data_IF_923552232011
#
_entry.id   IF_923552232011
#
_cell.length_a   1.000
_cell.length_b   1.000
_cell.length_c   1.000
_cell.angle_alpha   90.00
_cell.angle_beta   90.00
_cell.angle_gamma   90.00
#
_symmetry.space_group_name_H-M   'P 1'
#
loop_
_entity.id
_entity.type
_entity.pdbx_description
1 polymer ?
#
# COMPACT_ATOMS: atom_id res chain seq x y z
N UNK A 1 -15.75 -7.57 -35.35
CA UNK A 1 -15.37 -7.63 -33.84
C UNK A 1 -16.62 -8.24 -32.62
N UNK A 2 -16.32 -9.43 -32.06
CA UNK A 2 -17.38 -9.28 -31.28
C UNK A 2 -17.24 -9.09 -29.44
N UNK A 3 -18.67 -8.88 -29.15
CA UNK A 3 -18.61 -8.16 -27.90
C UNK A 3 -17.86 -9.11 -26.90
N UNK A 4 -17.45 -8.61 -25.96
CA UNK A 4 -16.67 -8.78 -24.41
C UNK A 4 -18.17 -10.40 -23.93
N UNK A 5 -19.52 -9.48 -23.73
CA UNK A 5 -20.98 -10.52 -23.40
C UNK A 5 -20.74 -11.69 -24.59
N UNK A 6 -20.42 -11.73 -25.84
CA UNK A 6 -20.92 -12.40 -26.83
C UNK A 6 -19.77 -13.62 -26.68
N UNK A 7 -18.45 -13.39 -26.45
CA UNK A 7 -17.66 -14.28 -26.13
C UNK A 7 -17.85 -14.99 -24.93
N UNK A 8 -18.39 -14.37 -23.97
CA UNK A 8 -18.58 -15.16 -22.52
C UNK A 8 -19.37 -15.96 -22.68
N UNK A 9 -21.05 -15.48 -23.70
CA UNK A 9 -21.65 -16.38 -23.74
C UNK A 9 -21.53 -17.73 -24.74
N UNK A 10 -20.50 -17.77 -25.82
CA UNK A 10 -19.80 -19.01 -26.53
C UNK A 10 -19.19 -20.04 -25.44
N UNK A 11 -18.83 -19.15 -24.26
CA UNK A 11 -17.26 -19.97 -23.33
C UNK A 11 -18.67 -21.44 -22.74
N UNK A 12 -17.89 -22.44 -22.79
CA UNK A 12 -18.31 -23.66 -21.59
C UNK A 12 -18.28 -23.15 -20.03
N UNK A 13 -19.34 -23.69 -19.66
CA UNK A 13 -19.38 -23.47 -17.96
C UNK A 13 -18.51 -23.34 -17.20
N UNK A 14 -17.55 -24.38 -17.65
CA UNK A 14 -16.04 -24.04 -16.80
C UNK A 14 -15.21 -22.72 -16.68
N UNK A 15 -15.58 -22.88 -17.99
CA UNK A 15 -14.69 -21.33 -18.53
C UNK A 15 -15.13 -20.01 -17.95
N UNK A 16 -16.70 -19.94 -17.82
CA UNK A 16 -17.44 -18.92 -17.51
C UNK A 16 -16.85 -18.46 -15.91
N UNK A 17 -16.86 -19.66 -15.02
CA UNK A 17 -16.70 -19.02 -13.81
C UNK A 17 -15.07 -19.14 -13.74
N UNK A 18 -13.95 -18.99 -14.58
CA UNK A 18 -12.55 -18.79 -14.66
C UNK A 18 -12.94 -17.76 -14.75
N UNK A 19 -13.38 -17.18 -15.87
CA UNK A 19 -13.81 -15.49 -16.13
C UNK A 19 -14.47 -14.63 -14.95
N UNK A 20 -15.29 -15.32 -14.67
CA UNK A 20 -15.85 -14.54 -13.19
C UNK A 20 -14.68 -14.01 -12.46
N UNK A 21 -13.84 -15.11 -11.70
CA UNK A 21 -13.44 -15.14 -10.90
C UNK A 21 -11.93 -14.23 -11.29
N UNK A 22 -11.35 -14.14 -12.37
CA UNK A 22 -11.02 -13.22 -12.96
C UNK A 22 -11.15 -11.45 -12.79
N UNK A 23 -12.21 -11.27 -13.25
CA UNK A 23 -12.86 -10.14 -13.57
C UNK A 23 -13.87 -9.76 -11.66
N UNK A 24 -12.89 -10.32 -10.61
CA UNK A 24 -13.96 -10.05 -10.08
C UNK A 24 -11.93 -9.42 -8.77
N UNK A 25 -11.03 -10.54 -9.23
CA UNK A 25 -9.60 -10.45 -8.94
C UNK A 25 -9.32 -8.88 -9.83
N UNK A 26 -9.61 -8.55 -10.98
CA UNK A 26 -8.91 -7.59 -11.30
C UNK A 26 -9.99 -6.08 -10.84
N UNK A 27 -11.23 -6.36 -9.94
CA UNK A 27 -12.21 -5.00 -9.73
C UNK A 27 -11.31 -4.63 -8.45
N UNK A 28 -11.42 -6.20 -7.66
CA UNK A 28 -10.20 -6.12 -6.09
C UNK A 28 -9.22 -5.34 -6.30
N UNK A 29 -8.21 -5.95 -6.72
CA UNK A 29 -6.78 -5.16 -7.39
C UNK A 29 -7.03 -3.81 -7.68
N UNK A 30 -7.98 -3.18 -8.51
CA UNK A 30 -8.11 -1.95 -8.24
C UNK A 30 -8.37 -1.27 -7.24
N UNK A 31 -8.87 -1.90 -6.65
CA UNK A 31 -9.39 -0.98 -4.64
C UNK A 31 -8.07 -1.25 -4.28
N UNK A 32 -7.06 -2.20 -4.32
CA UNK A 32 -6.27 -2.08 -3.62
C UNK A 32 -4.91 -1.09 -4.14
N UNK A 33 -4.70 -1.07 -5.39
CA UNK A 33 -3.37 -0.46 -6.06
C UNK A 33 -4.12 1.17 -5.76
N UNK A 34 -5.11 1.65 -5.35
CA UNK A 34 -5.00 3.04 -4.66
C UNK A 34 -4.58 3.14 -3.66
N UNK A 35 -4.23 2.08 -2.31
CA UNK A 35 -3.48 2.50 -1.18
C UNK A 35 -2.72 4.04 -1.40
N UNK A 36 -3.51 4.81 -0.25
CA UNK A 36 -2.61 6.37 -0.52
C UNK A 36 -1.48 6.16 -0.36
N UNK A 37 -0.58 7.24 -1.03
CA UNK A 37 0.92 7.18 -1.64
C UNK A 37 0.89 7.57 0.04
N UNK A 38 2.20 6.79 1.03
CA UNK A 38 3.03 7.09 2.34
C UNK A 38 3.35 8.54 2.12
N UNK A 39 2.59 9.33 3.13
CA UNK A 39 2.84 10.94 3.01
C UNK A 39 4.13 11.19 3.51
N UNK A 40 5.11 10.08 4.00
CA UNK A 40 6.57 10.37 4.44
C UNK A 40 6.84 11.69 5.80
N UNK A 41 5.78 11.80 5.98
CA UNK A 41 5.63 13.60 6.60
C UNK A 41 6.30 13.32 8.05
N UNK A 42 6.83 11.89 8.61
CA UNK A 42 8.42 11.93 9.24
C UNK A 42 9.35 12.02 8.79
N UNK A 43 9.70 12.17 7.67
CA UNK A 43 11.13 12.03 7.14
C UNK A 43 11.55 13.38 7.02
N UNK A 44 12.89 13.68 8.05
CA UNK A 44 13.15 14.90 7.77
C UNK A 44 12.67 16.22 8.86
N UNK A 45 11.65 15.45 9.61
CA UNK A 45 10.51 16.35 10.87
C UNK A 45 11.84 16.96 12.00
N UNK A 46 12.32 16.13 11.92
CA UNK A 46 13.59 16.70 13.07
C UNK A 46 15.04 17.11 12.60
N UNK A 47 15.11 18.03 10.99
CA UNK A 47 16.06 18.41 10.97
C UNK A 47 16.35 20.00 11.26
N UNK A 48 15.72 20.15 11.82
CA UNK A 48 15.79 21.62 12.66
C UNK A 48 16.90 21.55 13.84
N UNK A 49 16.35 20.39 14.79
CA UNK A 49 17.09 19.69 15.72
C UNK A 49 18.66 19.36 15.70
N UNK A 50 19.02 19.52 14.08
CA UNK A 50 20.20 18.80 14.00
C UNK A 50 21.47 19.48 14.87
N UNK A 51 21.49 21.14 14.59
CA UNK A 51 22.53 21.79 15.28
C UNK A 51 22.51 22.07 16.74
N UNK A 52 21.34 21.46 17.20
CA UNK A 52 20.65 21.69 18.69
C UNK A 52 21.36 20.42 19.48
N UNK A 53 21.34 19.18 19.33
CA UNK A 53 21.51 18.22 19.60
C UNK A 53 22.44 17.06 18.72
N UNK A 54 23.11 16.53 19.43
CA UNK A 54 23.95 15.38 19.22
C UNK A 54 23.63 14.29 19.04
N UNK A 55 23.69 12.93 18.05
CA UNK A 55 23.20 12.24 18.45
C UNK A 55 23.43 11.18 20.01
N UNK A 56 24.45 11.35 20.64
CA UNK A 56 24.58 10.90 21.84
C UNK A 56 23.78 11.79 23.06
N UNK A 57 23.50 13.02 22.89
CA UNK A 57 22.71 13.90 24.02
C UNK A 57 21.30 13.02 23.73
N UNK A 58 21.07 12.67 22.21
CA UNK A 58 19.21 12.07 22.00
C UNK A 58 19.36 10.71 22.39
N UNK A 59 20.14 10.27 22.38
CA UNK A 59 20.73 8.88 22.90
C UNK A 59 20.60 8.48 24.26
N UNK A 60 21.11 9.81 24.75
CA UNK A 60 20.99 9.84 26.80
C UNK A 60 19.59 10.30 27.16
N UNK A 61 18.80 11.20 26.56
CA UNK A 61 17.67 11.54 26.68
C UNK A 61 16.29 10.16 26.19
N UNK A 62 16.31 9.39 25.16
CA UNK A 62 16.37 8.49 24.95
C UNK A 62 16.49 7.11 26.23
N UNK A 63 17.39 6.95 26.39
CA UNK A 63 17.55 5.90 27.72
C UNK A 63 16.60 6.57 29.20
N UNK A 64 17.03 7.83 29.32
CA UNK A 64 15.96 8.78 30.76
C UNK A 64 14.46 8.48 30.48
N UNK A 65 14.32 8.79 29.39
CA UNK A 65 12.92 8.64 29.00
C UNK A 65 12.42 7.06 29.10
N UNK A 66 12.82 6.08 28.89
CA UNK A 66 12.57 4.52 28.96
C UNK A 66 13.01 4.40 30.38
N UNK A 67 13.17 5.00 31.12
CA UNK A 67 12.82 4.68 32.73
C UNK A 67 13.93 3.87 32.76
N UNK A 68 15.11 3.11 32.43
CA UNK A 68 16.06 2.22 33.09
C UNK A 68 17.05 3.32 34.24
#
# INVERSE_FOLDING_TARGET
>A
MKSLEELIRELPPDLRKEVEDFARFLLERRKAAHGKPIRQSWAGALREFKDRFTALELQKKALEWRGD
#
